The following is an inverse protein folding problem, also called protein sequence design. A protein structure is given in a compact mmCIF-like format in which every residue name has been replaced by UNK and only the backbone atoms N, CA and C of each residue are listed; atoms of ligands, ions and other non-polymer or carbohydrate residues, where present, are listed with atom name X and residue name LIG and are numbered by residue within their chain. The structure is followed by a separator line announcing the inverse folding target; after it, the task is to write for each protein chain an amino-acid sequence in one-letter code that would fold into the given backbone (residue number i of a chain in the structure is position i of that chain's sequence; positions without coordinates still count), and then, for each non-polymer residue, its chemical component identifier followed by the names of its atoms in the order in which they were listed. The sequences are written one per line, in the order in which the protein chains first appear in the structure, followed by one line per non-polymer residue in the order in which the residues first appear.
data_IF_461190108577
#
_entry.id   IF_461190108577
#
_cell.length_a   1.000
_cell.length_b   1.000
_cell.length_c   1.000
_cell.angle_alpha   90.00
_cell.angle_beta   90.00
_cell.angle_gamma   90.00
#
_symmetry.space_group_name_H-M   'P 1'
#
loop_
_entity.id
_entity.type
_entity.pdbx_description
1 polymer ?
#
# COMPACT_ATOMS: atom_id res chain seq x y z
N UNK A 1 30.18 9.16 -4.03
CA UNK A 1 29.31 9.27 -2.88
C UNK A 1 28.10 9.21 -3.06
N UNK A 2 27.37 9.97 -3.86
CA UNK A 2 25.72 10.59 -4.54
C UNK A 2 24.67 8.41 -4.38
N UNK A 3 25.50 7.53 -5.16
CA UNK A 3 24.81 6.64 -5.37
C UNK A 3 24.70 5.41 -4.62
N UNK A 4 25.35 5.58 -3.19
CA UNK A 4 25.01 5.29 -1.73
C UNK A 4 23.93 5.39 -0.65
N UNK A 5 23.56 7.40 -1.33
CA UNK A 5 22.59 7.31 -0.92
C UNK A 5 20.91 7.27 -1.14
N UNK A 6 21.39 7.19 -2.83
CA UNK A 6 20.39 7.14 -3.64
C UNK A 6 20.09 5.38 -3.75
N UNK A 7 20.54 4.51 -3.35
CA UNK A 7 20.86 3.19 -2.74
C UNK A 7 20.00 2.89 -1.59
N UNK A 8 20.09 3.76 -0.51
CA UNK A 8 19.49 3.91 0.68
C UNK A 8 18.21 4.26 0.99
N UNK A 9 17.79 5.85 0.06
CA UNK A 9 16.72 6.43 -0.10
C UNK A 9 15.75 5.02 -0.65
N UNK A 10 16.09 4.13 -1.69
CA UNK A 10 15.27 2.88 -2.57
C UNK A 10 14.64 2.60 -1.51
N UNK A 11 15.51 1.78 -0.37
CA UNK A 11 15.57 0.44 0.78
C UNK A 11 14.33 1.09 1.55
N UNK A 12 14.90 2.52 2.68
CA UNK A 12 14.26 3.17 3.39
C UNK A 12 12.49 3.40 2.49
N UNK A 13 12.63 4.32 1.69
CA UNK A 13 11.15 4.19 0.60
C UNK A 13 10.06 2.88 0.87
N UNK A 14 10.76 1.41 0.06
CA UNK A 14 10.50 0.25 -0.33
C UNK A 14 9.80 -0.69 1.58
N UNK A 15 10.73 0.26 2.68
CA UNK A 15 10.76 -0.84 3.81
C UNK A 15 9.25 0.11 4.08
N UNK A 16 9.21 1.19 4.29
CA UNK A 16 7.87 2.64 4.31
C UNK A 16 6.81 1.54 3.73
N UNK A 17 6.97 1.48 2.31
CA UNK A 17 5.84 0.92 1.18
C UNK A 17 5.08 -0.60 1.93
N UNK A 18 5.99 -1.28 2.03
CA UNK A 18 6.17 -2.83 3.07
C UNK A 18 5.24 -2.68 4.39
N UNK A 19 5.31 -1.54 5.07
CA UNK A 19 4.96 -1.52 6.60
C UNK A 19 3.85 -0.58 5.94
N UNK A 20 3.20 0.20 5.45
CA UNK A 20 1.82 0.65 5.30
C UNK A 20 0.62 -0.19 4.79
N UNK A 21 1.55 -0.68 3.65
CA UNK A 21 0.70 -1.23 2.70
C UNK A 21 0.23 -2.73 4.13
N UNK A 22 1.43 -3.26 4.91
CA UNK A 22 0.97 -4.37 5.64
C UNK A 22 -0.32 -3.53 7.33
N UNK A 23 0.22 -2.53 7.35
CA UNK A 23 -0.86 -1.88 8.53
C UNK A 23 -2.25 -1.77 7.60
N UNK A 24 -2.06 -1.45 6.68
CA UNK A 24 -3.89 -1.15 5.70
C UNK A 24 -4.62 -2.31 5.78
N UNK A 25 -3.88 -3.21 5.04
CA UNK A 25 -4.27 -4.83 4.88
C UNK A 25 -4.69 -5.59 6.27
N UNK A 26 -4.16 -4.84 7.15
CA UNK A 26 -4.20 -5.69 8.78
C UNK A 26 -5.50 -5.07 9.23
N UNK A 27 -5.49 -3.41 9.37
CA UNK A 27 -6.77 -2.93 9.65
C UNK A 27 -8.28 -3.01 8.87
N UNK A 28 -7.83 -3.25 7.86
CA UNK A 28 -8.57 -3.61 6.59
C UNK A 28 -9.68 -5.39 6.63
N UNK A 29 -8.52 -6.05 6.88
CA UNK A 29 -9.02 -7.30 7.02
C UNK A 29 -9.30 -7.87 8.21
N UNK A 30 -8.69 -7.41 9.24
CA UNK A 30 -9.34 -7.78 10.73
C UNK A 30 -10.53 -6.88 11.55
N UNK A 31 -11.57 -7.47 11.86
CA UNK A 31 -12.72 -6.63 12.82
C UNK A 31 -12.36 -7.01 14.20
N UNK A 32 -12.11 -6.24 14.99
CA UNK A 32 -12.59 -6.26 17.19
C UNK A 32 -13.67 -6.26 17.12
N UNK A 33 -14.46 -6.57 17.49
CA UNK A 33 -15.57 -5.90 17.71
C UNK A 33 -15.54 -7.01 19.19
N UNK A 34 -15.74 -6.18 20.45
CA UNK A 34 -16.26 -7.17 21.93
C UNK A 34 -15.24 -8.38 22.10
N UNK A 35 -13.95 -7.85 22.02
CA UNK A 35 -12.84 -9.10 21.84
C UNK A 35 -13.12 -10.32 20.86
N UNK A 36 -13.68 -10.32 20.15
CA UNK A 36 -13.40 -11.23 19.01
C UNK A 36 -12.76 -10.76 17.94
N UNK A 37 -12.34 -11.80 17.26
CA UNK A 37 -11.45 -11.01 16.06
C UNK A 37 -11.74 -11.91 14.70
N UNK A 38 -12.32 -11.04 13.75
CA UNK A 38 -13.16 -11.54 12.39
C UNK A 38 -11.89 -11.59 11.58
N UNK A 39 -11.86 -12.26 10.53
CA UNK A 39 -10.77 -12.12 9.34
C UNK A 39 -12.10 -11.94 8.44
N UNK A 40 -11.96 -10.82 7.72
CA UNK A 40 -13.32 -10.39 6.78
C UNK A 40 -12.55 -9.54 5.58
N UNK A 41 -13.08 -10.38 4.14
CA UNK A 41 -12.39 -10.16 2.78
C UNK A 41 -13.40 -9.47 2.04
N UNK A 42 -14.70 -9.88 2.71
CA UNK A 42 -15.82 -8.61 1.94
C UNK A 42 -17.00 -8.41 3.24
N UNK A 43 -17.74 -7.55 2.50
CA UNK A 43 -18.38 -6.46 3.80
C UNK A 43 -19.58 -6.37 3.41
N UNK A 44 -20.47 -6.86 3.72
CA UNK A 44 -22.40 -7.02 3.46
C UNK A 44 -22.25 -5.44 3.65
N UNK A 45 -22.95 -4.92 2.25
CA UNK A 45 -22.96 -3.23 1.69
C UNK A 45 -21.66 -2.52 1.49
N UNK A 46 -20.31 -3.21 1.24
CA UNK A 46 -19.43 -2.34 0.90
C UNK A 46 -18.30 -3.29 0.12
N UNK A 47 -18.87 -3.37 -1.43
CA UNK A 47 -18.71 -4.46 -2.42
C UNK A 47 -16.73 -4.15 -2.93
N UNK A 48 -16.74 -3.01 -2.32
CA UNK A 48 -15.60 -2.50 -3.13
C UNK A 48 -14.42 -2.90 -2.22
N UNK A 49 -14.66 -3.32 -0.87
CA UNK A 49 -14.00 -4.11 0.05
C UNK A 49 -12.55 -4.96 -0.36
N UNK A 50 -13.10 -6.38 -1.54
CA UNK A 50 -12.71 -7.47 -1.31
C UNK A 50 -11.51 -6.55 -2.60
N UNK A 51 -12.02 -5.57 -3.37
CA UNK A 51 -10.90 -4.94 -4.52
C UNK A 51 -10.06 -4.18 -3.76
N UNK A 52 -10.12 -3.60 -2.80
CA UNK A 52 -9.20 -2.78 -2.20
C UNK A 52 -8.32 -3.66 -1.16
N UNK A 53 -8.48 -5.06 -0.76
CA UNK A 53 -7.26 -5.68 0.04
C UNK A 53 -6.94 -6.56 -0.78
N UNK A 54 -7.46 -6.89 -2.15
CA UNK A 54 -6.76 -7.58 -3.48
C UNK A 54 -5.42 -6.51 -4.15
N UNK A 55 -6.13 -5.36 -4.08
CA UNK A 55 -5.17 -4.39 -4.28
C UNK A 55 -3.61 -4.38 -3.53
N UNK A 56 -4.12 -4.21 -2.45
CA UNK A 56 -3.03 -3.64 -0.80
C UNK A 56 -2.21 -4.96 -1.26
N UNK A 57 -2.80 -6.40 -1.31
CA UNK A 57 -2.19 -7.76 -1.38
C UNK A 57 -1.13 -7.72 -2.74
N UNK A 58 -1.60 -7.57 -3.67
CA UNK A 58 -0.72 -6.78 -4.93
C UNK A 58 0.34 -6.27 -4.56
N UNK A 59 -0.01 -5.19 -4.11
CA UNK A 59 1.02 -3.78 -3.48
C UNK A 59 2.45 -4.50 -2.88
N UNK A 60 1.94 -5.40 -1.78
CA UNK A 60 2.24 -5.85 -0.64
C UNK A 60 3.59 -6.83 -1.19
N UNK A 61 3.35 -7.80 -2.27
CA UNK A 61 4.05 -8.75 -3.05
C UNK A 61 4.94 -8.11 -3.91
N UNK A 62 4.63 -7.11 -4.44
CA UNK A 62 5.80 -6.65 -5.33
C UNK A 62 6.72 -5.60 -4.31
N UNK A 63 6.59 -4.87 -3.61
CA UNK A 63 7.23 -4.27 -2.18
C UNK A 63 8.15 -5.48 -1.86
N UNK A 64 7.74 -6.85 -1.53
CA UNK A 64 8.49 -7.65 -1.17
C UNK A 64 9.64 -8.46 -1.45
N UNK A 65 9.18 -8.76 -2.74
CA UNK A 65 10.14 -9.08 -4.22
C UNK A 65 11.29 -7.48 -4.35
N UNK A 66 10.60 -6.68 -4.16
CA UNK A 66 11.77 -5.35 -4.51
C UNK A 66 12.62 -5.36 -3.43
N UNK A 67 12.11 -5.76 -1.82
CA UNK A 67 13.18 -5.58 -0.95
C UNK A 67 13.70 -6.93 -0.74
N UNK A 68 13.54 -8.16 -0.96
CA UNK A 68 14.52 -9.56 -0.96
C UNK A 68 15.43 -9.21 -2.45
N UNK A 69 15.17 -8.90 -3.37
CA UNK A 69 15.95 -8.78 -3.83
C UNK A 69 17.04 -7.94 -3.95
N UNK A 70 16.53 -6.78 -3.26
CA UNK A 70 18.03 -6.00 -2.50
C UNK A 70 18.84 -6.65 -1.54
N UNK A 71 18.20 -7.43 -0.53
CA UNK A 71 18.92 -8.05 0.42
C UNK A 71 19.90 -9.10 0.07
N UNK A 72 19.37 -9.90 -2.02
CA UNK A 72 20.31 -10.57 -2.21
C UNK A 72 21.61 -10.06 -3.31
N UNK A 73 21.94 -8.68 -2.82
CA UNK A 73 22.49 -7.99 -3.36
C UNK A 73 22.05 -7.34 -4.47
N UNK A 74 21.78 -7.46 -5.28
CA UNK A 74 20.66 -7.37 -6.48
C UNK A 74 20.60 -5.80 -6.87
N UNK A 75 21.50 -5.48 -8.40
CA UNK A 75 21.21 -3.71 -8.30
C UNK A 75 19.90 -3.42 -9.18
N UNK A 76 18.75 -3.55 -8.51
CA UNK A 76 17.36 -3.55 -9.27
C UNK A 76 17.50 -2.88 -10.42
N UNK A 77 17.94 -1.72 -10.01
CA UNK A 77 17.64 -0.25 -10.85
C UNK A 77 18.34 -0.30 -12.17
N UNK A 78 19.76 -1.39 -12.03
CA UNK A 78 20.84 -1.80 -13.08
C UNK A 78 20.38 -3.00 -14.08
N UNK A 79 19.54 -4.07 -12.79
CA UNK A 79 19.30 -5.40 -13.95
C UNK A 79 17.84 -4.92 -14.18
N UNK A 80 16.57 -4.52 -13.61
CA UNK A 80 15.70 -4.82 -14.71
C UNK A 80 15.61 -3.31 -15.54
N UNK A 81 16.26 -2.09 -15.37
CA UNK A 81 16.00 -1.41 -16.16
C UNK A 81 15.47 0.42 -16.03
N UNK A 82 15.42 1.46 -15.69
CA UNK A 82 14.45 2.51 -14.88
C UNK A 82 12.93 2.15 -15.65
N UNK A 83 13.09 2.09 -16.69
CA UNK A 83 11.55 2.05 -17.71
C UNK A 83 10.71 1.20 -17.08
N UNK A 84 10.96 -0.44 -16.86
CA UNK A 84 10.41 -1.50 -16.30
C UNK A 84 9.93 -1.19 -14.72
N UNK A 85 10.63 -0.12 -14.23
CA UNK A 85 10.60 -0.18 -12.79
C UNK A 85 9.41 1.06 -12.73
N UNK A 86 9.95 1.74 -13.99
CA UNK A 86 8.48 3.17 -13.67
C UNK A 86 7.25 2.80 -13.91
N UNK A 87 7.11 1.88 -14.86
CA UNK A 87 6.06 0.92 -15.04
C UNK A 87 5.44 0.29 -14.10
N UNK A 88 6.17 -0.10 -13.23
CA UNK A 88 5.69 -1.69 -12.26
C UNK A 88 5.20 -0.44 -10.80
N UNK A 89 6.18 0.64 -10.73
CA UNK A 89 5.77 1.58 -9.58
C UNK A 89 4.96 2.55 -9.66
N UNK A 90 4.80 3.32 -11.13
CA UNK A 90 3.28 3.90 -12.08
C UNK A 90 2.01 2.83 -12.01
N UNK A 91 1.77 1.26 -12.34
CA UNK A 91 0.66 0.54 -11.71
C UNK A 91 0.56 0.50 -10.30
N UNK A 92 1.90 0.41 -9.53
CA UNK A 92 1.07 0.15 -7.70
C UNK A 92 0.40 1.49 -7.70
N UNK A 93 1.06 2.30 -7.91
CA UNK A 93 0.42 4.00 -7.51
C UNK A 93 -0.86 4.10 -7.91
N UNK A 94 -1.13 3.90 -9.09
CA UNK A 94 -2.50 3.95 -9.64
C UNK A 94 -3.31 2.78 -9.03
N UNK A 95 -2.61 1.53 -8.53
CA UNK A 95 -4.02 0.82 -7.42
C UNK A 95 -3.72 1.40 -6.23
N UNK A 96 -2.80 2.17 -5.74
CA UNK A 96 -2.94 2.59 -4.33
C UNK A 96 -3.99 3.48 -4.56
N UNK A 97 -3.72 4.84 -5.29
CA UNK A 97 -4.91 5.58 -5.26
C UNK A 97 -6.35 4.85 -5.61
N UNK A 98 -6.79 3.90 -6.42
CA UNK A 98 -8.01 3.59 -6.25
C UNK A 98 -8.36 3.17 -5.22
N UNK A 99 -7.84 2.19 -4.37
CA UNK A 99 -7.94 1.93 -2.86
C UNK A 99 -8.14 2.50 -1.62
N UNK A 100 -7.14 3.97 -2.13
CA UNK A 100 -7.57 4.81 -1.52
C UNK A 100 -8.96 5.91 -1.14
N UNK A 101 -8.99 5.98 -2.50
CA UNK A 101 -9.97 6.42 -2.99
C UNK A 101 -11.55 5.71 -2.50
N UNK A 102 -11.32 4.42 -2.83
CA UNK A 102 -12.20 3.57 -2.19
C UNK A 102 -12.58 3.52 -0.99
N UNK A 103 -11.51 3.70 0.07
CA UNK A 103 -11.55 3.66 1.34
C UNK A 103 -11.95 4.58 1.81
N UNK A 104 -11.84 6.13 1.21
CA UNK A 104 -12.48 7.29 1.86
C UNK A 104 -13.75 7.70 1.54
N UNK A 105 -14.38 6.18 0.52
CA UNK A 105 -16.12 6.42 0.13
C UNK A 105 -16.08 5.50 1.15
N UNK A 106 -16.21 4.23 1.82
CA UNK A 106 -16.74 3.60 2.14
C UNK A 106 -16.50 4.03 3.94
N UNK A 107 -15.82 5.00 4.11
CA UNK A 107 -15.45 5.61 5.66
C UNK A 107 -16.99 6.34 5.45
N UNK A 108 -17.14 7.19 4.26
CA UNK A 108 -18.50 8.39 4.21
C UNK A 108 -19.76 7.26 4.16
N UNK A 109 -19.73 6.29 3.44
CA UNK A 109 -20.32 5.26 3.94
C UNK A 109 -21.38 4.65 5.36
N UNK A 110 -20.11 4.23 5.89
CA UNK A 110 -19.83 3.63 7.20
C UNK A 110 -20.33 4.90 8.55
N UNK A 111 -20.24 6.26 8.20
CA UNK A 111 -20.29 7.04 8.51
C UNK A 111 -21.82 7.51 8.85
N UNK A 112 -22.44 7.66 7.32
CA UNK A 112 -23.57 7.88 7.19
C UNK A 112 -24.64 6.74 7.75
N UNK A 113 -24.25 5.65 8.01
CA UNK A 113 -24.40 4.86 8.15
C UNK A 113 -24.50 4.29 9.79
N UNK A 114 -24.15 5.48 10.76
CA UNK A 114 -24.12 5.42 11.96
C UNK A 114 -23.00 3.97 12.59
N UNK A 115 -22.06 3.92 11.80
CA UNK A 115 -21.74 2.50 11.69
C UNK A 115 -19.94 2.59 12.55
N UNK A 116 -19.86 2.47 13.92
CA UNK A 116 -19.18 2.98 14.76
C UNK A 116 -17.98 1.68 14.71
N UNK A 117 -18.39 0.63 14.44
CA UNK A 117 -17.30 -0.02 14.41
C UNK A 117 -16.31 -0.18 12.63
N UNK A 118 -17.45 -0.10 11.84
CA UNK A 118 -16.36 0.09 10.45
C UNK A 118 -15.85 1.52 10.06
N UNK A 119 -16.36 2.56 10.23
CA UNK A 119 -16.07 4.00 9.96
C UNK A 119 -14.78 4.10 10.60
N UNK A 120 -13.90 3.80 11.75
CA UNK A 120 -12.76 4.01 11.99
C UNK A 120 -11.54 3.53 11.25
N UNK A 121 -12.40 2.17 10.84
CA UNK A 121 -11.24 1.44 9.90
C UNK A 121 -10.98 1.69 8.87
N UNK A 122 -12.12 1.93 8.27
CA UNK A 122 -12.46 2.61 6.88
C UNK A 122 -11.13 3.99 6.49
N UNK A 123 -11.31 4.85 7.96
CA UNK A 123 -10.61 5.86 8.15
C UNK A 123 -8.90 5.53 7.98
N UNK A 124 -8.82 4.63 9.31
CA UNK A 124 -7.38 4.46 8.80
C UNK A 124 -6.65 3.62 8.09
N UNK A 125 -7.24 2.75 7.56
CA UNK A 125 -7.13 2.16 6.12
C UNK A 125 -6.79 3.42 5.42
N UNK A 126 -7.74 4.09 4.63
CA UNK A 126 -7.64 5.40 4.04
C UNK A 126 -6.50 6.27 4.60
N UNK A 127 -6.05 6.66 5.80
CA UNK A 127 -5.15 7.11 5.84
C UNK A 127 -3.74 6.69 5.41
N UNK A 128 -3.34 5.27 5.69
CA UNK A 128 -2.03 4.17 5.67
C UNK A 128 -1.89 4.26 4.08
N UNK A 129 -3.31 3.81 3.09
CA UNK A 129 -3.85 4.05 1.70
C UNK A 129 -2.64 5.53 1.05
N UNK A 130 -3.09 6.59 1.21
CA UNK A 130 -2.71 7.96 1.70
C UNK A 130 -1.44 7.77 1.36
N UNK A 131 -0.33 7.35 2.92
CA UNK A 131 0.81 7.41 2.80
C UNK A 131 1.55 6.31 2.17
N UNK A 132 1.00 5.42 1.35
CA UNK A 132 1.66 4.44 0.80
C UNK A 132 1.26 5.31 -0.87
N UNK A 133 0.47 6.19 -1.39
CA UNK A 133 0.47 6.79 -2.30
C UNK A 133 1.68 7.51 -2.54
N UNK A 134 1.68 8.54 -1.56
CA UNK A 134 2.90 9.30 -1.07
C UNK A 134 4.57 8.43 -1.38
N UNK A 135 4.55 7.80 -0.49
CA UNK A 135 5.81 6.81 -0.61
C UNK A 135 6.14 5.84 -2.08
N UNK A 136 5.01 5.50 -2.84
CA UNK A 136 5.02 5.57 -4.48
C UNK A 136 5.38 6.89 -5.26
N UNK A 137 5.12 7.80 -4.97
CA UNK A 137 5.36 9.12 -5.43
C UNK A 137 7.14 9.04 -5.44
N UNK A 138 7.55 8.79 -3.61
CA UNK A 138 8.89 9.22 -3.41
C UNK A 138 9.71 8.00 -4.57
N UNK A 139 8.89 6.60 -4.18
CA UNK A 139 9.85 5.53 -5.15
C UNK A 139 10.00 5.87 -6.82
N UNK A 140 9.54 6.64 -7.33
CA UNK A 140 9.44 6.94 -8.64
C UNK A 140 10.43 7.96 -8.90
N UNK A 141 10.25 9.23 -7.90
CA UNK A 141 10.79 10.22 -8.07
C UNK A 141 12.24 10.14 -7.95
N UNK A 142 12.64 8.69 -6.73
CA UNK A 142 14.02 8.41 -6.49
C UNK A 142 14.58 7.48 -7.93
N UNK A 143 13.78 6.75 -8.44
CA UNK A 143 13.96 6.09 -10.23
C UNK A 143 14.39 7.02 -11.14
N UNK A 144 13.58 8.20 -11.11
CA UNK A 144 13.91 9.20 -11.97
C UNK A 144 15.02 10.23 -12.04
N UNK A 145 15.62 10.30 -10.85
CA UNK A 145 16.85 10.99 -10.19
C UNK A 145 18.03 10.17 -10.26
N UNK A 146 17.83 8.68 -10.27
CA UNK A 146 18.91 7.86 -10.55
C UNK A 146 19.77 7.67 -11.95
#
# INVERSE_FOLDING_TARGET
MSGNIITRGYVIVTVAQLSFASIALFVSSFIWNNSDVYIQLGYNGYGWQTLIIACLIFISIINLISLLAKFSGMNILQEYGKLKLLIIYGFCALLTIIAASLEVWNSKLASAAGNNILHPRFVITAVFCWLLVASHAAIILIILIS
#
